data_IF_656732349901
#
_entry.id   IF_656732349901
#
_cell.length_a   1.000
_cell.length_b   1.000
_cell.length_c   1.000
_cell.angle_alpha   90.00
_cell.angle_beta   90.00
_cell.angle_gamma   90.00
#
_symmetry.space_group_name_H-M   'P 1'
#
loop_
_entity.id
_entity.type
_entity.pdbx_description
1 polymer ?
#
# COMPACT_ATOMS: atom_id res chain seq x y z
N UNK A 1 11.86 -0.04 -18.90
CA UNK A 1 12.32 0.28 -17.21
C UNK A 1 11.70 1.99 -16.61
N UNK A 2 10.88 2.12 -16.18
CA UNK A 2 10.65 3.38 -15.40
C UNK A 2 10.26 3.19 -13.90
N UNK A 3 11.03 2.76 -12.99
CA UNK A 3 10.09 2.71 -11.78
C UNK A 3 9.90 3.96 -11.52
N UNK A 4 8.79 4.17 -11.39
CA UNK A 4 7.69 5.37 -10.78
C UNK A 4 8.08 6.00 -10.00
N UNK A 5 7.97 7.26 -9.99
CA UNK A 5 8.25 7.78 -8.73
C UNK A 5 7.12 8.64 -8.67
N UNK A 6 6.22 8.39 -7.53
CA UNK A 6 4.61 8.64 -7.13
C UNK A 6 4.99 9.77 -5.84
N UNK A 7 4.98 11.24 -6.00
CA UNK A 7 5.22 12.12 -5.70
C UNK A 7 3.53 12.59 -5.10
N UNK A 8 2.63 12.10 -4.41
CA UNK A 8 1.33 12.67 -4.06
C UNK A 8 0.43 12.34 -2.94
N UNK A 9 -0.37 12.87 -2.29
CA UNK A 9 -1.40 12.15 -1.21
C UNK A 9 -2.17 11.13 -1.84
N UNK A 10 -2.00 9.76 -1.39
CA UNK A 10 -2.66 8.30 -2.32
C UNK A 10 -3.99 8.52 -1.24
N UNK A 11 -5.22 8.42 -1.47
CA UNK A 11 -6.00 7.59 -1.20
C UNK A 11 -6.68 6.45 -1.45
N UNK A 12 -6.92 5.32 -0.89
CA UNK A 12 -7.30 4.36 -1.84
C UNK A 12 -7.18 3.12 -0.94
N UNK A 13 -8.72 2.18 -0.64
CA UNK A 13 -8.63 1.40 -0.14
C UNK A 13 -7.97 0.14 0.62
N UNK A 14 -7.21 0.16 -0.90
CA UNK A 14 -6.24 -1.16 -0.72
C UNK A 14 -4.54 -0.44 -2.35
N UNK A 15 -3.93 -0.55 -0.97
CA UNK A 15 -2.02 0.42 -1.67
C UNK A 15 -1.63 -0.57 -1.72
N UNK A 16 -0.72 -1.07 -2.98
CA UNK A 16 0.24 -1.75 -3.49
C UNK A 16 1.31 -1.48 -3.90
N UNK A 17 2.87 -1.49 -2.92
CA UNK A 17 4.36 -0.91 -3.12
C UNK A 17 4.41 -1.86 -3.89
N UNK A 18 4.78 -1.77 -5.75
CA UNK A 18 5.49 -2.40 -6.31
C UNK A 18 7.28 -2.64 -5.97
N UNK A 19 7.86 -3.80 -6.51
CA UNK A 19 9.40 -3.66 -6.05
C UNK A 19 10.54 -2.15 -6.66
N UNK A 20 9.96 -1.77 -7.30
CA UNK A 20 10.75 -0.43 -7.78
C UNK A 20 9.79 0.44 -7.45
N UNK A 21 8.56 0.72 -7.26
CA UNK A 21 7.73 1.78 -6.90
C UNK A 21 8.34 2.83 -5.86
N UNK A 22 8.28 3.76 -5.71
CA UNK A 22 8.67 4.71 -4.76
C UNK A 22 8.08 5.77 -4.65
N UNK A 23 7.18 5.86 -3.37
CA UNK A 23 6.25 7.14 -2.69
C UNK A 23 6.72 7.62 -1.63
N UNK A 24 5.99 8.92 -2.27
CA UNK A 24 6.59 9.73 -1.41
C UNK A 24 5.30 10.81 -1.19
N UNK A 25 4.92 11.13 0.30
CA UNK A 25 3.77 11.81 0.83
C UNK A 25 2.92 10.98 1.79
N UNK A 26 1.58 11.67 1.67
CA UNK A 26 0.69 10.89 2.71
C UNK A 26 0.06 9.60 2.25
N UNK A 27 -0.15 8.63 2.74
CA UNK A 27 -1.00 7.37 2.03
C UNK A 27 -2.14 7.35 2.99
N UNK A 28 -3.14 7.38 2.99
CA UNK A 28 -4.55 7.06 3.54
C UNK A 28 -5.15 5.67 3.14
N UNK A 29 -4.99 4.73 4.05
CA UNK A 29 -5.60 3.67 3.03
C UNK A 29 -6.05 2.31 3.94
N UNK A 30 -6.66 1.60 3.84
CA UNK A 30 -7.26 0.18 4.59
C UNK A 30 -6.58 -0.67 4.95
N UNK A 31 -5.77 -0.96 3.29
CA UNK A 31 -5.22 -2.38 3.32
C UNK A 31 -3.87 -1.98 2.42
N UNK A 32 -2.35 -2.39 3.22
CA UNK A 32 -1.61 -1.73 2.35
C UNK A 32 -0.40 -3.14 2.11
N UNK A 33 0.02 -3.34 1.12
CA UNK A 33 0.77 -4.72 1.14
C UNK A 33 2.18 -3.69 -0.05
N UNK A 34 3.68 -4.10 0.45
CA UNK A 34 4.41 -3.80 0.32
C UNK A 34 5.21 -5.26 -0.35
N UNK A 35 5.76 -5.05 -1.58
CA UNK A 35 7.16 -5.80 -2.08
C UNK A 35 8.29 -5.55 -2.00
N UNK A 36 9.07 -6.63 -2.08
CA UNK A 36 10.60 -6.32 -1.66
C UNK A 36 11.52 -5.19 -2.56
N UNK A 37 12.16 -4.53 -1.79
CA UNK A 37 12.40 -3.37 -2.59
C UNK A 37 11.83 -1.89 -2.62
N UNK A 38 10.19 -2.04 -2.80
CA UNK A 38 9.34 -1.08 -2.65
C UNK A 38 9.69 0.19 -1.53
N UNK A 39 9.98 1.18 -1.85
CA UNK A 39 10.11 2.40 -1.00
C UNK A 39 8.88 3.55 -0.89
N UNK A 40 8.53 3.48 0.66
CA UNK A 40 7.62 4.32 0.51
C UNK A 40 8.09 5.02 1.78
N UNK A 41 7.95 6.64 1.89
CA UNK A 41 8.46 7.81 2.49
C UNK A 41 7.21 8.89 3.12
N UNK A 42 6.92 9.31 3.73
CA UNK A 42 5.41 9.46 4.18
C UNK A 42 5.11 9.44 5.58
N UNK A 43 3.52 9.85 5.76
CA UNK A 43 2.45 9.41 6.88
C UNK A 43 2.12 8.93 6.50
N UNK A 44 1.53 7.92 6.75
CA UNK A 44 0.53 6.22 6.67
C UNK A 44 -0.61 6.22 7.90
N UNK A 45 -1.88 7.06 7.17
CA UNK A 45 -3.30 7.04 8.11
C UNK A 45 -3.67 5.15 7.39
N UNK A 46 -4.54 4.60 8.40
CA UNK A 46 -5.16 3.54 8.36
C UNK A 46 -6.49 3.78 8.94
N UNK A 47 -7.34 4.41 8.49
CA UNK A 47 -8.80 4.67 8.96
C UNK A 47 -9.27 3.41 8.83
N UNK A 48 -10.46 3.20 10.31
CA UNK A 48 -11.25 2.28 10.40
C UNK A 48 -12.38 2.14 9.29
N UNK A 49 -11.76 1.74 8.20
CA UNK A 49 -12.71 1.00 6.99
C UNK A 49 -13.63 0.18 7.59
N UNK A 50 -15.23 0.63 7.48
CA UNK A 50 -15.99 -0.37 8.09
C UNK A 50 -16.69 -1.34 6.78
N UNK A 51 -15.68 -2.87 6.98
CA UNK A 51 -15.78 -4.09 6.15
C UNK A 51 -15.19 -3.85 4.88
N UNK A 52 -13.89 -4.81 5.00
CA UNK A 52 -13.70 -5.13 3.52
C UNK A 52 -12.93 -6.38 4.46
N UNK A 53 -13.10 -7.84 4.48
CA UNK A 53 -12.68 -8.91 5.03
C UNK A 53 -11.34 -9.19 3.70
N UNK A 54 -9.87 -8.92 3.94
CA UNK A 54 -9.04 -9.63 3.29
C UNK A 54 -8.57 -10.98 3.83
N UNK A 55 -9.13 -11.67 2.42
CA UNK A 55 -8.52 -12.94 1.86
C UNK A 55 -8.26 -13.91 3.06
N UNK A 56 -9.20 -15.38 3.03
CA UNK A 56 -8.49 -16.10 3.94
C UNK A 56 -7.28 -16.55 3.86
N UNK A 57 -6.55 -17.07 5.04
CA UNK A 57 -5.17 -17.95 5.36
C UNK A 57 -5.36 -19.26 4.58
N UNK A 58 -4.69 -19.43 3.40
CA UNK A 58 -5.23 -20.60 2.61
C UNK A 58 -3.82 -21.46 3.30
N UNK A 59 -3.85 -21.96 4.68
CA UNK A 59 -3.83 -22.98 5.58
C UNK A 59 -4.06 -24.31 4.38
N UNK A 60 -3.75 -24.69 4.16
CA UNK A 60 -4.00 -26.27 3.20
C UNK A 60 -1.94 -26.61 3.96
N UNK A 61 -2.26 -27.53 5.81
CA UNK A 61 -2.54 -29.00 5.41
C UNK A 61 -2.53 -29.54 6.93
#
# INVERSE_FOLDING_TARGET
MAGGTLQANIIADKVQVLRTGRVYGDVTTSNLSTEEGGFLKGTIRMPEEKGSEGAPPDVKK
#
